data_IF_321864964062
#
_entry.id   IF_321864964062
#
_cell.length_a   1.000
_cell.length_b   1.000
_cell.length_c   1.000
_cell.angle_alpha   90.00
_cell.angle_beta   90.00
_cell.angle_gamma   90.00
#
_symmetry.space_group_name_H-M   'P 1'
#
loop_
_entity.id
_entity.type
_entity.pdbx_description
1 polymer ?
#
# COMPACT_ATOMS: atom_id res chain seq x y z
N UNK A 1 15.38 -5.60 -30.26
CA UNK A 1 15.12 -5.37 -28.61
C UNK A 1 13.63 -4.17 -28.89
N UNK A 2 12.50 -4.94 -28.07
CA UNK A 2 10.69 -4.56 -28.13
C UNK A 2 10.96 -3.23 -27.24
N UNK A 3 10.84 -2.12 -27.35
CA UNK A 3 10.12 -0.88 -26.71
C UNK A 3 9.12 -1.08 -26.19
N UNK A 4 9.22 -1.43 -24.46
CA UNK A 4 7.39 -1.08 -24.42
C UNK A 4 7.34 0.38 -24.21
N UNK A 5 6.36 0.75 -24.73
CA UNK A 5 5.57 1.64 -24.48
C UNK A 5 5.14 1.93 -23.27
N UNK A 6 5.13 2.86 -22.85
CA UNK A 6 5.24 3.41 -21.24
C UNK A 6 3.31 3.73 -21.57
N UNK A 7 2.67 2.79 -20.97
CA UNK A 7 0.67 3.12 -21.26
C UNK A 7 0.64 4.67 -20.20
N UNK A 8 0.00 6.17 -20.43
CA UNK A 8 -0.14 7.01 -19.64
C UNK A 8 -0.70 7.16 -18.69
N UNK A 9 -1.00 6.65 -17.53
CA UNK A 9 -1.97 6.42 -16.59
C UNK A 9 -2.64 7.78 -16.45
N UNK A 10 -3.76 8.00 -16.72
CA UNK A 10 -4.67 9.28 -16.36
C UNK A 10 -4.76 9.32 -15.27
N UNK A 11 -4.18 9.64 -14.34
CA UNK A 11 -4.65 10.20 -12.92
C UNK A 11 -5.76 11.00 -13.06
N UNK A 12 -7.28 10.68 -12.89
CA UNK A 12 -8.37 11.36 -12.26
C UNK A 12 -7.72 12.21 -11.13
N UNK A 13 -7.73 13.61 -11.29
CA UNK A 13 -7.74 14.51 -10.23
C UNK A 13 -9.23 14.12 -9.70
N UNK A 14 -9.40 13.16 -9.03
CA UNK A 14 -10.84 13.25 -7.96
C UNK A 14 -10.40 14.63 -7.25
N UNK A 15 -11.55 15.48 -6.99
CA UNK A 15 -11.75 16.38 -6.16
C UNK A 15 -12.15 15.57 -4.77
N UNK A 16 -11.26 15.50 -3.75
CA UNK A 16 -11.90 15.30 -2.34
C UNK A 16 -13.14 16.09 -2.10
N UNK A 17 -14.05 14.99 -1.94
CA UNK A 17 -15.41 15.53 -1.37
C UNK A 17 -14.95 15.74 0.46
N UNK A 18 -15.53 16.95 1.22
CA UNK A 18 -15.77 16.56 2.28
C UNK A 18 -15.64 15.78 3.07
N UNK A 19 -16.35 15.13 3.03
CA UNK A 19 -16.36 13.90 3.52
C UNK A 19 -15.49 12.78 3.42
N UNK A 20 -14.80 12.95 2.37
CA UNK A 20 -13.88 11.87 2.42
C UNK A 20 -12.62 12.40 3.03
N UNK A 21 -12.51 13.94 3.01
CA UNK A 21 -11.46 14.45 4.20
C UNK A 21 -11.44 13.71 5.56
N UNK A 22 -12.82 13.78 6.33
CA UNK A 22 -13.36 13.80 7.33
C UNK A 22 -12.52 12.05 7.48
N UNK A 23 -13.27 11.55 6.84
CA UNK A 23 -12.87 9.83 6.45
C UNK A 23 -11.55 9.54 6.89
N UNK A 24 -10.76 10.30 5.86
CA UNK A 24 -9.57 10.38 5.53
C UNK A 24 -8.59 10.83 7.39
N UNK A 25 -9.10 11.55 7.81
CA UNK A 25 -8.35 11.76 9.16
C UNK A 25 -8.88 10.91 10.36
N UNK A 26 -10.00 10.57 10.35
CA UNK A 26 -10.18 8.66 11.14
C UNK A 26 -9.97 7.60 10.84
N UNK A 27 -9.60 7.34 9.42
CA UNK A 27 -8.36 6.36 9.07
C UNK A 27 -7.05 6.74 9.58
N UNK A 28 -6.33 7.91 9.40
CA UNK A 28 -5.33 8.20 9.97
C UNK A 28 -5.00 8.49 11.57
N UNK A 29 -5.97 8.34 12.15
CA UNK A 29 -6.58 8.25 14.06
C UNK A 29 -6.13 6.93 14.30
N UNK A 30 -7.28 5.38 13.37
CA UNK A 30 -7.47 4.55 13.34
C UNK A 30 -5.71 3.70 13.48
N UNK A 31 -5.13 4.34 12.18
CA UNK A 31 -3.85 3.62 11.97
C UNK A 31 -2.83 3.90 13.20
N UNK A 32 -3.06 5.26 13.51
CA UNK A 32 -1.34 5.90 14.74
C UNK A 32 -2.01 5.02 15.66
N UNK A 33 -3.48 4.60 15.76
CA UNK A 33 -3.96 3.88 17.30
C UNK A 33 -3.44 2.05 17.45
N UNK A 34 -2.88 1.62 16.25
CA UNK A 34 -2.55 0.56 15.60
C UNK A 34 -3.60 -0.06 15.53
N UNK A 35 -5.03 0.18 15.20
CA UNK A 35 -6.17 -0.89 15.48
C UNK A 35 -6.32 -1.26 14.49
N UNK A 36 -6.54 -2.95 14.09
CA UNK A 36 -6.79 -3.56 13.20
C UNK A 36 -8.14 -3.13 13.19
N UNK A 37 -8.69 -3.49 11.47
CA UNK A 37 -9.71 -3.69 10.77
C UNK A 37 -9.96 -4.95 10.23
N UNK A 38 -10.82 -5.34 9.90
CA UNK A 38 -11.00 -6.82 9.17
C UNK A 38 -10.50 -6.84 7.99
N UNK A 39 -9.38 -7.25 7.00
CA UNK A 39 -8.78 -7.35 5.82
C UNK A 39 -9.65 -7.38 4.89
N UNK A 40 -10.33 -6.61 4.41
CA UNK A 40 -10.40 -6.31 2.66
C UNK A 40 -9.23 -6.60 1.63
N UNK A 41 -10.11 -7.63 0.86
CA UNK A 41 -9.26 -7.77 -0.25
C UNK A 41 -9.00 -6.44 -1.55
N UNK A 42 -7.99 -5.74 -1.35
CA UNK A 42 -7.61 -5.46 -2.83
C UNK A 42 -6.69 -5.49 -3.92
N UNK A 43 -6.54 -4.46 -5.27
CA UNK A 43 -5.91 -5.21 -6.14
C UNK A 43 -4.50 -4.21 -6.33
N UNK A 44 -3.50 -4.47 -5.88
CA UNK A 44 -2.16 -3.76 -6.12
C UNK A 44 -1.52 -4.00 -6.63
N UNK A 45 -1.05 -3.23 -7.50
CA UNK A 45 0.38 -3.25 -8.63
C UNK A 45 1.25 -3.08 -8.04
N UNK A 46 1.94 -3.96 -7.99
CA UNK A 46 3.83 -3.71 -7.92
C UNK A 46 4.79 -3.96 -8.99
N UNK A 47 5.55 -3.42 -8.78
CA UNK A 47 6.94 -3.67 -9.68
C UNK A 47 7.05 -5.11 -9.15
N UNK A 48 7.72 -6.02 -10.23
CA UNK A 48 8.19 -7.43 -10.20
C UNK A 48 8.84 -7.45 -9.14
N UNK A 49 10.28 -6.73 -9.76
CA UNK A 49 11.32 -6.66 -8.90
C UNK A 49 11.15 -6.35 -7.25
N UNK A 50 10.55 -5.44 -7.14
CA UNK A 50 9.82 -5.26 -5.59
C UNK A 50 9.09 -6.47 -5.07
N UNK A 51 8.10 -6.87 -5.65
CA UNK A 51 7.59 -8.34 -5.53
C UNK A 51 8.29 -9.57 -4.65
N UNK A 52 9.54 -9.99 -5.84
CA UNK A 52 10.44 -10.86 -5.65
C UNK A 52 11.36 -10.25 -4.20
N UNK A 53 11.93 -9.23 -4.29
CA UNK A 53 12.44 -9.11 -3.19
C UNK A 53 11.94 -8.83 -1.79
N UNK A 54 10.74 -8.35 -1.54
CA UNK A 54 9.13 -8.87 -0.82
C UNK A 54 9.72 -10.00 0.09
N UNK A 55 8.78 -11.05 -1.21
CA UNK A 55 8.72 -12.51 -0.74
C UNK A 55 10.07 -13.36 -0.11
N UNK A 56 11.24 -13.17 -1.16
CA UNK A 56 12.44 -13.57 -0.75
C UNK A 56 13.04 -13.45 1.35
N UNK A 57 12.43 -12.15 1.13
CA UNK A 57 12.93 -11.78 2.50
C UNK A 57 11.56 -11.71 3.61
N UNK A 58 10.58 -12.34 3.45
CA UNK A 58 9.47 -12.60 3.67
C UNK A 58 9.83 -14.12 4.27
N UNK A 59 10.15 -14.57 3.46
CA UNK A 59 10.58 -15.95 3.48
C UNK A 59 12.02 -16.13 4.24
N UNK A 60 12.80 -15.40 4.54
CA UNK A 60 14.31 -15.42 5.37
C UNK A 60 13.46 -15.35 6.63
N UNK A 61 12.54 -14.52 6.97
CA UNK A 61 12.17 -14.24 8.29
C UNK A 61 11.12 -14.97 8.69
N UNK A 62 10.88 -16.38 8.09
CA UNK A 62 9.52 -17.08 8.10
C UNK A 62 8.29 -16.45 8.66
N UNK A 63 7.82 -15.40 7.67
CA UNK A 63 6.56 -14.95 7.94
C UNK A 63 5.65 -14.71 6.21
N UNK A 64 4.77 -13.99 6.40
CA UNK A 64 3.63 -13.78 5.06
C UNK A 64 4.22 -13.06 4.65
N UNK A 65 4.31 -12.80 3.47
CA UNK A 65 5.02 -11.47 2.29
C UNK A 65 3.93 -10.75 2.48
N UNK A 66 2.46 -10.97 2.69
CA UNK A 66 1.31 -9.98 3.12
C UNK A 66 1.42 -8.92 4.05
N UNK A 67 1.70 -9.60 5.28
CA UNK A 67 2.49 -9.20 6.40
C UNK A 67 3.20 -8.55 6.39
N UNK A 68 4.78 -8.62 5.67
CA UNK A 68 5.45 -7.86 5.42
C UNK A 68 5.07 -6.52 4.59
N UNK A 69 4.19 -6.44 3.59
CA UNK A 69 3.92 -5.56 2.92
C UNK A 69 3.17 -4.61 3.96
N UNK A 70 1.65 -4.89 4.65
CA UNK A 70 1.37 -4.25 5.18
C UNK A 70 1.90 -2.89 6.64
N UNK A 71 3.70 -4.31 6.97
CA UNK A 71 4.25 -3.24 7.60
C UNK A 71 4.86 -2.58 7.66
N UNK A 72 5.33 -2.46 5.76
CA UNK A 72 6.15 -1.67 5.70
C UNK A 72 5.13 -0.57 5.13
N UNK A 73 4.10 -0.49 4.47
CA UNK A 73 3.24 0.55 4.48
C UNK A 73 3.18 1.46 5.47
N UNK A 74 2.30 0.46 6.67
CA UNK A 74 2.92 1.03 8.09
C UNK A 74 3.83 1.95 8.38
N UNK A 75 4.68 1.43 8.16
CA UNK A 75 5.81 2.21 8.15
C UNK A 75 6.27 3.74 7.77
N UNK A 76 5.73 3.23 6.17
CA UNK A 76 6.07 4.32 5.76
C UNK A 76 4.92 5.56 5.76
N UNK A 77 4.09 5.26 6.22
CA UNK A 77 2.93 6.28 6.89
C UNK A 77 2.92 6.46 8.08
N UNK A 78 4.33 6.65 9.21
CA UNK A 78 4.61 6.55 9.92
C UNK A 78 5.56 7.65 10.27
N UNK A 79 6.62 7.89 9.18
CA UNK A 79 7.66 8.40 9.31
C UNK A 79 7.37 9.74 8.44
N UNK A 80 7.60 10.87 9.77
CA UNK A 80 7.23 12.19 9.25
C UNK A 80 8.68 12.71 9.42
#
# INVERSE_FOLDING_TARGET
MKHQKAKKVKGEEKSFLPEEAVRFLDDLRTLSGQIDEPTIAISLRVPANVLRAVKSKARLNGQKYQSLIVRYIRRGLQEK
#
